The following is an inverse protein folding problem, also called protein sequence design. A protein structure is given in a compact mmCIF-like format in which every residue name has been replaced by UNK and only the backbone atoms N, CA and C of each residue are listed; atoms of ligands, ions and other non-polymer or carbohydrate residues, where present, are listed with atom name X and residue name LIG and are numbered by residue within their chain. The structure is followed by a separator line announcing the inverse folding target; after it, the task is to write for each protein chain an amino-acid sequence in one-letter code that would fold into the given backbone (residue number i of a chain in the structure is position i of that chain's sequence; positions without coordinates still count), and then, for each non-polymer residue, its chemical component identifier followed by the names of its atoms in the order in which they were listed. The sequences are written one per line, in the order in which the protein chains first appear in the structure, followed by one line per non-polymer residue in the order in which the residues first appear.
data_IF_696310864807
#
_entry.id   IF_696310864807
#
_cell.length_a   1.000
_cell.length_b   1.000
_cell.length_c   1.000
_cell.angle_alpha   90.00
_cell.angle_beta   90.00
_cell.angle_gamma   90.00
#
_symmetry.space_group_name_H-M   'P 1'
#
loop_
_entity.id
_entity.type
_entity.pdbx_description
1 polymer ?
#
# COMPACT_ATOMS: atom_id res chain seq x y z
N UNK A 1 27.24 4.42 32.04
CA UNK A 1 27.44 2.73 31.98
C UNK A 1 26.56 2.13 33.03
N UNK A 2 25.34 1.92 32.33
CA UNK A 2 24.83 0.75 33.22
C UNK A 2 24.02 -0.29 32.09
N UNK A 3 24.61 -1.44 32.49
CA UNK A 3 23.81 -2.58 31.45
C UNK A 3 22.60 -3.25 32.66
N UNK A 4 21.69 -3.59 31.65
CA UNK A 4 20.48 -4.41 32.39
C UNK A 4 20.40 -5.96 31.19
N UNK A 5 20.81 -7.01 31.56
CA UNK A 5 20.98 -8.00 30.70
C UNK A 5 19.86 -8.50 30.06
N UNK A 6 20.19 -8.84 28.81
CA UNK A 6 19.29 -10.02 28.15
C UNK A 6 19.27 -11.61 29.14
N UNK A 7 18.22 -12.09 29.39
CA UNK A 7 17.85 -13.29 30.00
C UNK A 7 17.07 -14.32 28.98
N UNK A 8 17.22 -15.26 28.73
CA UNK A 8 16.49 -16.59 27.73
C UNK A 8 16.11 -17.54 28.49
N UNK A 9 15.18 -18.11 28.20
CA UNK A 9 15.20 -19.37 28.24
C UNK A 9 14.34 -19.44 29.74
N UNK A 10 12.65 -20.16 29.68
CA UNK A 10 12.03 -20.80 29.78
C UNK A 10 10.74 -21.44 29.03
N UNK A 11 11.26 -22.25 28.19
CA UNK A 11 10.26 -23.52 27.25
C UNK A 11 9.87 -24.29 27.77
N UNK A 12 8.47 -24.56 28.70
CA UNK A 12 7.98 -25.74 28.38
C UNK A 12 6.93 -26.43 29.85
N UNK A 13 5.70 -26.07 29.80
CA UNK A 13 4.80 -26.76 29.92
C UNK A 13 4.41 -26.37 31.65
N UNK A 14 2.89 -25.98 31.52
CA UNK A 14 1.80 -26.75 31.11
C UNK A 14 0.38 -25.88 31.10
N UNK A 15 -0.43 -26.30 30.33
CA UNK A 15 -1.50 -26.31 29.67
C UNK A 15 -2.97 -25.65 30.89
N UNK A 16 -3.53 -24.70 30.87
CA UNK A 16 -4.94 -24.70 31.40
C UNK A 16 -5.96 -23.65 31.30
N UNK A 17 -6.03 -22.34 30.17
CA UNK A 17 -7.54 -22.11 30.25
C UNK A 17 -7.77 -20.83 30.75
N UNK A 18 -8.09 -19.71 30.31
CA UNK A 18 -9.20 -18.07 30.11
C UNK A 18 -9.02 -17.24 31.19
N UNK A 19 -9.11 -16.19 31.19
CA UNK A 19 -9.78 -15.37 30.44
C UNK A 19 -8.97 -13.89 30.42
N UNK A 20 -8.98 -13.14 28.88
CA UNK A 20 -8.91 -11.59 29.26
C UNK A 20 -9.12 -11.34 27.86
N UNK A 21 -10.00 -10.21 27.51
CA UNK A 21 -10.39 -9.93 26.07
C UNK A 21 -9.52 -8.49 25.45
N UNK A 22 -8.56 -8.67 24.09
CA UNK A 22 -8.00 -7.00 23.98
C UNK A 22 -8.84 -6.36 22.74
N UNK A 23 -8.92 -5.01 22.94
CA UNK A 23 -9.47 -4.26 21.62
C UNK A 23 -8.33 -4.63 20.84
N UNK A 24 -9.22 -4.59 19.21
CA UNK A 24 -7.90 -4.16 18.57
C UNK A 24 -7.68 -6.05 17.94
N UNK A 25 -8.26 -6.04 16.64
CA UNK A 25 -7.76 -7.62 16.00
C UNK A 25 -7.97 -7.52 14.51
N UNK A 26 -6.78 -6.42 13.55
CA UNK A 26 -6.49 -6.51 12.42
C UNK A 26 -7.05 -7.89 12.00
N UNK A 27 -7.75 -8.30 10.76
CA UNK A 27 -7.93 -9.30 10.32
C UNK A 27 -7.30 -8.89 8.80
N UNK A 28 -5.77 -9.69 8.72
CA UNK A 28 -5.63 -9.77 7.43
C UNK A 28 -5.96 -11.32 6.68
N UNK A 29 -6.97 -11.24 5.95
CA UNK A 29 -7.58 -12.37 5.09
C UNK A 29 -8.87 -11.83 4.66
N UNK A 30 -9.06 -10.66 3.32
CA UNK A 30 -10.56 -10.84 2.65
C UNK A 30 -10.27 -11.54 1.38
N UNK A 31 -10.99 -12.70 1.34
CA UNK A 31 -11.13 -13.64 0.82
C UNK A 31 -12.46 -12.61 0.42
N UNK A 32 -12.45 -12.38 -0.85
CA UNK A 32 -13.97 -11.67 -1.49
C UNK A 32 -14.79 -12.77 -1.15
N UNK A 33 -16.00 -12.56 -0.48
CA UNK A 33 -16.93 -13.11 -0.04
C UNK A 33 -18.34 -13.61 -1.40
N UNK A 34 -17.40 -14.91 -1.93
CA UNK A 34 -17.87 -15.50 -3.03
C UNK A 34 -19.81 -15.88 -3.03
N UNK A 35 -20.37 -15.10 -3.65
CA UNK A 35 -22.30 -14.87 -3.49
C UNK A 35 -22.60 -16.78 -4.16
N UNK A 36 -23.06 -17.16 -3.35
CA UNK A 36 -24.07 -18.81 -3.96
C UNK A 36 -24.64 -18.28 -4.59
N UNK A 37 -25.09 -19.88 -5.23
CA UNK A 37 -25.61 -19.70 -6.67
C UNK A 37 -26.94 -19.09 -6.46
N UNK A 38 -27.59 -19.52 -5.07
CA UNK A 38 -28.80 -18.26 -5.12
C UNK A 38 -29.15 -17.05 -4.70
N UNK A 39 -27.94 -16.65 -4.01
CA UNK A 39 -27.84 -15.50 -4.17
C UNK A 39 -27.69 -14.51 -5.16
N UNK A 40 -27.06 -15.17 -6.31
CA UNK A 40 -26.76 -14.45 -7.71
C UNK A 40 -28.05 -14.71 -8.60
N UNK A 41 -28.64 -16.14 -7.54
CA UNK A 41 -30.07 -15.95 -8.92
C UNK A 41 -31.24 -14.32 -8.24
N UNK A 42 -31.21 -14.34 -6.66
CA UNK A 42 -31.87 -13.47 -6.21
C UNK A 42 -31.36 -11.82 -6.87
N UNK A 43 -30.72 -11.79 -6.96
CA UNK A 43 -30.15 -10.19 -7.70
C UNK A 43 -30.29 -10.86 -9.59
N UNK A 44 -30.35 -11.36 -9.68
CA UNK A 44 -30.83 -11.39 -11.24
C UNK A 44 -32.31 -11.20 -10.89
N UNK A 45 -33.15 -11.82 -10.44
CA UNK A 45 -34.34 -11.50 -10.10
C UNK A 45 -34.66 -10.33 -9.77
N UNK A 46 -34.59 -9.51 -8.75
CA UNK A 46 -34.50 -8.30 -8.75
C UNK A 46 -33.71 -7.25 -9.59
N UNK A 47 -32.93 -7.34 -10.65
CA UNK A 47 -32.58 -6.73 -11.58
C UNK A 47 -33.79 -6.89 -12.77
N UNK A 48 -34.54 -7.85 -12.75
CA UNK A 48 -35.59 -8.25 -13.85
C UNK A 48 -36.87 -7.46 -13.39
N UNK A 49 -37.05 -7.37 -11.88
CA UNK A 49 -38.44 -7.05 -11.57
C UNK A 49 -38.49 -6.02 -10.60
N UNK A 50 -37.58 -5.64 -10.52
CA UNK A 50 -37.39 -4.48 -9.34
C UNK A 50 -38.20 -3.20 -9.47
N UNK A 51 -38.98 -2.87 -8.60
CA UNK A 51 -39.44 -3.57 -7.42
C UNK A 51 -40.22 -4.86 -7.16
N UNK A 52 -39.14 -5.50 -6.30
CA UNK A 52 -40.08 -6.79 -6.46
C UNK A 52 -39.92 -6.82 -4.86
N UNK A 53 -41.14 -7.28 -4.07
CA UNK A 53 -41.08 -7.65 -2.73
C UNK A 53 -40.56 -9.42 -2.64
N UNK A 54 -40.11 -9.75 -1.23
CA UNK A 54 -39.32 -10.89 -0.57
C UNK A 54 -40.37 -12.13 -1.02
N UNK A 55 -41.93 -11.95 -0.76
CA UNK A 55 -42.39 -13.05 -1.05
C UNK A 55 -42.53 -13.27 -3.13
N UNK A 56 -42.48 -12.08 -3.83
CA UNK A 56 -42.10 -12.89 -5.19
C UNK A 56 -41.07 -13.21 -5.36
N UNK A 57 -40.06 -12.88 -4.77
CA UNK A 57 -38.78 -13.67 -5.08
C UNK A 57 -39.17 -14.88 -4.75
N UNK A 58 -39.43 -15.25 -3.66
CA UNK A 58 -39.74 -16.57 -3.13
C UNK A 58 -40.57 -17.37 -3.63
N UNK A 59 -41.31 -16.76 -4.35
CA UNK A 59 -42.19 -17.56 -5.23
C UNK A 59 -41.73 -17.76 -6.63
N UNK A 60 -40.78 -16.83 -7.23
CA UNK A 60 -40.12 -17.21 -8.50
C UNK A 60 -39.18 -18.01 -8.29
N UNK A 61 -38.51 -18.34 -6.72
CA UNK A 61 -37.52 -19.38 -6.67
C UNK A 61 -37.85 -20.97 -6.37
N UNK A 62 -38.95 -20.95 -5.94
CA UNK A 62 -40.12 -21.98 -5.75
C UNK A 62 -39.81 -22.29 -4.13
N UNK A 63 -39.59 -21.29 -3.57
CA UNK A 63 -39.12 -21.62 -2.05
C UNK A 63 -40.02 -20.66 -1.21
N UNK A 64 -40.21 -20.87 0.20
CA UNK A 64 -41.15 -19.96 1.14
C UNK A 64 -39.93 -18.72 1.58
N UNK A 65 -40.87 -17.32 1.71
CA UNK A 65 -39.72 -16.54 2.49
C UNK A 65 -39.52 -16.83 3.35
N UNK A 66 -39.47 -17.67 4.30
CA UNK A 66 -38.50 -17.41 5.32
C UNK A 66 -37.21 -18.10 4.81
N UNK A 67 -37.12 -19.36 3.72
CA UNK A 67 -36.02 -19.74 3.70
C UNK A 67 -34.88 -18.68 2.81
N UNK A 68 -35.19 -17.77 2.41
CA UNK A 68 -33.94 -16.63 1.49
C UNK A 68 -34.32 -15.53 2.47
N UNK A 69 -34.66 -15.55 3.68
CA UNK A 69 -34.78 -14.12 4.76
C UNK A 69 -32.95 -14.08 4.69
N UNK A 70 -32.05 -14.87 5.24
CA UNK A 70 -31.05 -15.04 5.61
C UNK A 70 -30.24 -14.45 4.21
N UNK A 71 -30.34 -14.76 3.01
CA UNK A 71 -29.52 -14.32 1.52
C UNK A 71 -30.13 -12.89 1.30
N UNK A 72 -31.16 -12.19 1.39
CA UNK A 72 -31.85 -11.08 1.45
C UNK A 72 -31.61 -10.67 2.33
N UNK A 73 -31.13 -10.86 3.69
CA UNK A 73 -30.43 -10.16 5.00
C UNK A 73 -29.10 -9.59 4.59
N UNK A 74 -27.86 -10.61 3.96
CA UNK A 74 -26.99 -10.79 3.69
C UNK A 74 -26.32 -9.79 2.41
N UNK A 75 -27.38 -9.88 1.38
CA UNK A 75 -27.06 -9.39 -0.43
C UNK A 75 -27.69 -7.62 0.29
N UNK A 76 -28.29 -7.50 1.87
CA UNK A 76 -28.73 -5.94 1.76
C UNK A 76 -27.54 -5.43 2.63
N UNK A 77 -26.68 -6.18 3.39
CA UNK A 77 -25.57 -6.48 4.32
C UNK A 77 -24.30 -5.90 3.21
N UNK A 78 -24.12 -6.76 2.17
CA UNK A 78 -23.33 -6.55 1.59
C UNK A 78 -23.20 -5.68 0.53
N UNK A 79 -24.52 -4.75 0.75
CA UNK A 79 -24.87 -3.40 0.28
C UNK A 79 -25.42 -3.58 -1.65
N UNK A 80 -25.68 -5.13 -1.83
CA UNK A 80 -26.19 -5.16 -3.69
C UNK A 80 -27.88 -5.14 -3.43
N UNK A 81 -28.25 -4.73 -2.51
CA UNK A 81 -29.86 -4.55 -2.85
C UNK A 81 -30.37 -3.68 -1.56
N UNK A 82 -30.80 -2.95 -1.71
CA UNK A 82 -31.90 -1.95 -0.90
C UNK A 82 -33.63 -2.57 -0.55
N UNK A 83 -33.34 -2.25 0.25
CA UNK A 83 -34.96 -2.85 1.35
C UNK A 83 -35.89 -2.12 1.57
N UNK A 84 -36.85 -1.34 0.64
CA UNK A 84 -37.71 -0.06 1.04
C UNK A 84 -39.10 -1.05 1.59
N UNK A 85 -39.28 -0.87 3.20
CA UNK A 85 -40.97 -0.64 3.96
C UNK A 85 -41.73 -0.80 3.10
N UNK A 86 -42.41 -1.72 2.37
CA UNK A 86 -44.28 -2.27 1.96
C UNK A 86 -44.10 -2.02 0.38
N UNK A 87 -42.83 -1.98 -0.01
CA UNK A 87 -42.14 -1.55 -1.69
C UNK A 87 -41.45 -2.81 -1.86
N UNK A 88 -40.34 -3.49 -1.20
CA UNK A 88 -39.83 -4.56 -2.14
C UNK A 88 -38.18 -3.99 -1.80
N UNK A 89 -37.17 -4.88 -2.68
CA UNK A 89 -36.48 -4.90 -3.24
C UNK A 89 -35.82 -4.46 -4.28
N UNK A 90 -34.57 -3.49 -4.42
CA UNK A 90 -34.06 -3.17 -5.38
C UNK A 90 -32.25 -3.51 -5.27
N UNK A 91 -32.20 -3.30 -6.62
CA UNK A 91 -30.49 -3.52 -6.50
C UNK A 91 -30.12 -1.78 -6.25
N UNK A 92 -28.82 -2.53 -5.09
CA UNK A 92 -28.77 -1.26 -5.11
C UNK A 92 -27.72 -0.79 -6.03
N UNK A 93 -27.94 0.55 -6.20
CA UNK A 93 -27.08 1.41 -7.16
C UNK A 93 -26.24 1.17 -6.13
N UNK A 94 -24.68 1.21 -7.36
CA UNK A 94 -23.42 0.73 -6.42
C UNK A 94 -23.41 2.32 -6.33
N UNK A 95 -23.11 2.17 -4.91
CA UNK A 95 -22.85 3.53 -4.11
C UNK A 95 -21.92 4.31 -4.59
N UNK A 96 -22.48 5.77 -5.23
CA UNK A 96 -21.68 6.26 -6.14
C UNK A 96 -20.09 6.32 -5.54
N UNK A 97 -19.13 5.75 -6.50
CA UNK A 97 -17.81 5.56 -6.27
C UNK A 97 -17.45 6.74 -5.25
N UNK A 98 -17.30 6.23 -4.16
CA UNK A 98 -16.79 7.39 -2.72
C UNK A 98 -16.24 8.62 -3.70
N UNK A 99 -16.86 9.76 -3.12
CA UNK A 99 -16.20 11.03 -4.42
C UNK A 99 -14.75 11.12 -4.53
N UNK A 100 -14.40 11.21 -5.83
CA UNK A 100 -13.05 10.25 -6.64
C UNK A 100 -12.14 10.88 -5.67
N UNK A 101 -11.74 9.97 -4.83
CA UNK A 101 -10.30 10.16 -3.84
C UNK A 101 -9.52 11.34 -4.31
N UNK A 102 -9.52 12.18 -3.50
CA UNK A 102 -8.74 13.26 -4.52
C UNK A 102 -7.50 12.69 -4.72
N UNK A 103 -6.60 12.14 -4.24
CA UNK A 103 -5.60 11.50 -4.76
C UNK A 103 -5.09 10.51 -5.93
N UNK A 104 -6.16 10.01 -6.58
CA UNK A 104 -6.37 9.05 -7.58
C UNK A 104 -5.90 10.30 -8.37
N UNK A 105 -6.22 11.33 -8.51
CA UNK A 105 -5.76 12.14 -9.76
C UNK A 105 -4.41 13.33 -9.22
N UNK A 106 -3.70 13.37 -8.06
CA UNK A 106 -2.69 13.60 -7.52
C UNK A 106 -1.53 13.22 -8.35
N UNK A 107 -0.68 13.95 -8.57
CA UNK A 107 0.59 13.75 -9.30
C UNK A 107 1.59 13.93 -8.36
N UNK A 108 2.55 13.37 -8.31
CA UNK A 108 4.34 13.35 -7.94
C UNK A 108 4.50 14.39 -6.98
N UNK A 109 5.00 14.96 -8.43
CA UNK A 109 4.98 16.62 -8.32
C UNK A 109 4.70 17.41 -7.05
N UNK A 110 3.25 16.96 -6.67
CA UNK A 110 2.05 18.10 -5.21
C UNK A 110 2.80 16.92 -4.02
N UNK A 111 3.71 16.18 -3.73
CA UNK A 111 3.22 15.11 -2.74
C UNK A 111 4.72 14.84 -2.52
N UNK A 112 6.02 15.31 -3.61
CA UNK A 112 7.20 14.50 -3.61
C UNK A 112 7.51 15.35 -2.63
N UNK A 113 8.89 14.80 -1.89
CA UNK A 113 9.80 15.72 -0.88
C UNK A 113 11.59 15.36 -1.97
N UNK A 114 12.42 16.52 -0.92
CA UNK A 114 14.03 16.48 -2.03
C UNK A 114 14.33 15.45 -1.80
N UNK A 115 15.15 15.12 -2.73
CA UNK A 115 15.81 13.94 -3.18
C UNK A 115 17.32 14.20 -1.96
N UNK A 116 17.64 12.97 -0.99
CA UNK A 116 18.92 13.24 -0.51
C UNK A 116 20.05 12.12 -1.19
N UNK A 117 20.86 13.03 -1.67
CA UNK A 117 21.55 12.90 -2.62
C UNK A 117 23.25 12.41 -2.50
N UNK A 118 23.78 11.73 -3.03
CA UNK A 118 25.64 10.90 -2.57
C UNK A 118 25.82 10.58 -3.62
N UNK A 119 27.38 11.07 -3.41
CA UNK A 119 28.18 11.11 -4.81
C UNK A 119 28.32 9.26 -4.62
N UNK A 120 28.81 8.62 -5.69
CA UNK A 120 29.23 6.94 -6.00
C UNK A 120 30.60 6.68 -5.32
N UNK A 121 31.30 7.56 -5.36
CA UNK A 121 32.70 8.05 -4.23
C UNK A 121 32.13 8.07 -2.60
N UNK A 122 31.61 8.21 -2.15
CA UNK A 122 30.81 8.51 -0.94
C UNK A 122 31.47 7.30 -0.05
N UNK A 123 31.95 7.20 0.82
CA UNK A 123 31.97 5.77 2.13
C UNK A 123 30.90 5.27 2.37
N UNK A 124 30.46 4.18 2.53
CA UNK A 124 29.44 3.57 3.18
C UNK A 124 29.42 3.55 4.13
N UNK A 125 30.49 4.31 5.38
CA UNK A 125 30.01 4.83 6.32
C UNK A 125 29.16 6.68 6.07
N UNK A 126 29.74 7.27 5.49
CA UNK A 126 29.56 8.83 5.33
C UNK A 126 27.95 8.49 4.60
N UNK A 127 27.68 7.57 3.73
CA UNK A 127 26.39 7.16 3.53
C UNK A 127 25.64 7.13 4.78
N UNK A 128 26.21 6.24 5.88
CA UNK A 128 25.22 5.85 6.62
C UNK A 128 24.52 6.63 7.83
N UNK A 129 25.99 7.80 7.60
CA UNK A 129 25.96 9.07 8.35
C UNK A 129 24.58 9.73 7.99
N UNK A 130 24.80 10.06 6.86
CA UNK A 130 24.01 10.98 6.09
C UNK A 130 22.12 10.36 5.91
N UNK A 131 22.23 8.91 5.44
CA UNK A 131 20.86 8.58 5.61
C UNK A 131 20.15 8.59 7.40
N UNK A 132 21.14 8.87 8.47
CA UNK A 132 20.50 8.89 9.42
C UNK A 132 20.80 10.67 9.97
N UNK A 133 21.29 11.65 9.87
CA UNK A 133 21.59 12.72 9.98
C UNK A 133 20.22 13.69 8.86
N UNK A 134 19.52 12.67 7.73
CA UNK A 134 18.30 12.74 6.85
C UNK A 134 17.11 12.87 6.79
N UNK A 135 17.17 11.87 8.24
CA UNK A 135 16.17 10.55 8.78
C UNK A 135 15.36 10.09 7.42
N UNK A 136 16.68 9.70 6.60
CA UNK A 136 15.74 8.43 5.59
C UNK A 136 15.86 7.13 5.56
N UNK A 137 15.20 6.47 4.71
CA UNK A 137 15.67 4.69 4.56
C UNK A 137 16.54 4.59 3.54
N UNK A 138 16.78 5.40 2.35
CA UNK A 138 17.79 5.13 1.46
C UNK A 138 18.07 6.32 0.67
N UNK A 139 19.15 6.74 -0.13
CA UNK A 139 19.61 7.68 -0.16
C UNK A 139 19.86 7.68 -2.20
N UNK A 140 19.93 8.81 -3.10
CA UNK A 140 19.81 8.39 -4.30
C UNK A 140 21.07 8.68 -4.74
N UNK A 141 22.09 8.48 -5.48
CA UNK A 141 23.13 8.33 -6.01
C UNK A 141 23.44 9.10 -7.62
N UNK A 142 23.91 10.58 -7.75
CA UNK A 142 24.22 11.18 -8.45
C UNK A 142 25.64 11.73 -8.94
N UNK A 143 25.76 11.89 -10.26
CA UNK A 143 26.51 12.54 -10.83
C UNK A 143 26.86 14.33 -10.43
N UNK A 144 27.67 15.27 -10.69
CA UNK A 144 27.68 16.77 -10.71
C UNK A 144 26.94 17.28 -11.33
N UNK A 145 25.94 16.58 -12.42
CA UNK A 145 25.14 17.64 -13.12
C UNK A 145 24.08 16.81 -12.50
N UNK A 146 23.67 15.90 -11.49
CA UNK A 146 22.66 15.59 -10.78
C UNK A 146 21.71 14.68 -11.59
N UNK A 147 22.33 14.01 -12.57
CA UNK A 147 22.05 12.49 -13.25
C UNK A 147 22.06 11.15 -11.86
N UNK A 148 21.06 10.79 -12.28
CA UNK A 148 20.81 9.24 -11.75
C UNK A 148 22.06 8.57 -11.92
N UNK A 149 22.56 8.04 -11.03
CA UNK A 149 23.71 6.78 -10.94
C UNK A 149 23.49 5.24 -10.35
N UNK A 150 22.48 5.83 -9.16
CA UNK A 150 22.22 4.77 -8.80
C UNK A 150 21.00 4.87 -7.29
N UNK A 151 20.56 4.21 -6.97
CA UNK A 151 20.01 4.30 -5.64
C UNK A 151 20.71 2.93 -4.05
N UNK A 152 20.78 3.47 -3.06
CA UNK A 152 21.32 2.63 -2.08
C UNK A 152 20.20 2.67 -0.90
N UNK A 153 19.69 2.00 -0.12
CA UNK A 153 18.93 1.86 0.86
C UNK A 153 19.35 1.18 1.93
N UNK A 154 18.55 1.30 3.27
CA UNK A 154 19.39 0.76 4.66
C UNK A 154 19.47 -0.74 4.63
N UNK A 155 18.68 -1.34 4.02
CA UNK A 155 19.07 -3.12 3.65
C UNK A 155 20.12 -3.08 2.92
N UNK A 156 20.03 -2.51 1.80
CA UNK A 156 21.79 -2.99 0.90
C UNK A 156 23.07 -2.64 1.73
N UNK A 157 23.19 -1.63 2.92
CA UNK A 157 24.10 -1.43 3.62
C UNK A 157 24.06 -2.03 4.63
N UNK A 158 22.86 -2.72 4.76
CA UNK A 158 23.02 -3.71 6.50
C UNK A 158 23.95 -5.40 5.50
N UNK A 159 23.02 -5.52 4.66
CA UNK A 159 23.47 -6.64 3.58
C UNK A 159 24.76 -6.56 3.31
N UNK A 160 25.83 -5.48 2.93
CA UNK A 160 26.77 -5.41 2.64
C UNK A 160 28.19 -5.52 3.77
N UNK A 161 27.42 -4.82 4.97
CA UNK A 161 28.34 -4.58 6.27
C UNK A 161 28.28 -5.76 7.02
N UNK A 162 27.23 -6.69 6.89
CA UNK A 162 27.27 -8.14 7.61
C UNK A 162 28.71 -9.57 7.00
N UNK A 163 29.68 -9.19 8.01
CA UNK A 163 30.56 -9.91 7.76
C UNK A 163 31.73 -9.40 6.64
N UNK A 164 32.34 -8.31 6.32
CA UNK A 164 32.56 -7.52 6.21
C UNK A 164 33.43 -5.95 7.19
N UNK A 165 34.64 -6.51 7.71
CA UNK A 165 35.36 -5.25 8.30
C UNK A 165 35.17 -4.11 7.75
N UNK A 166 35.91 -4.42 6.71
CA UNK A 166 36.58 -3.24 5.40
C UNK A 166 35.22 -2.38 4.97
N UNK A 167 33.72 -2.98 4.84
CA UNK A 167 32.85 -2.66 4.33
C UNK A 167 32.80 -1.19 4.41
N UNK A 168 32.55 -0.76 5.38
CA UNK A 168 32.72 0.54 5.90
C UNK A 168 33.69 2.08 5.00
N UNK A 169 34.71 1.62 5.21
CA UNK A 169 34.93 2.43 4.03
C UNK A 169 35.45 2.07 2.21
N UNK A 170 34.35 1.36 1.94
CA UNK A 170 34.21 1.54 0.51
C UNK A 170 33.31 2.15 -0.33
N UNK A 171 33.73 2.73 -1.51
CA UNK A 171 32.52 3.64 -1.82
C UNK A 171 31.12 3.02 -2.70
N UNK A 172 29.96 4.36 -1.91
CA UNK A 172 28.90 3.66 -2.19
C UNK A 172 28.56 2.49 -3.53
N UNK A 173 29.38 3.33 -5.13
CA UNK A 173 28.97 2.76 -6.32
C UNK A 173 29.23 1.39 -6.57
N UNK A 174 30.53 1.01 -5.09
CA UNK A 174 30.12 -1.00 -5.29
C UNK A 174 28.94 -1.61 -5.22
N UNK A 175 28.17 -0.88 -4.33
CA UNK A 175 26.92 -1.86 -3.83
C UNK A 175 25.78 -1.29 -4.14
N UNK A 176 25.59 -0.21 -4.67
CA UNK A 176 24.17 0.64 -5.15
C UNK A 176 23.54 0.11 -6.29
N UNK A 177 22.50 -0.03 -6.39
CA UNK A 177 21.59 -0.45 -7.29
C UNK A 177 21.74 0.22 -8.63
N UNK A 178 22.62 -0.03 -9.95
CA UNK A 178 22.79 0.73 -11.31
C UNK A 178 21.61 1.18 -11.68
N UNK A 179 21.46 2.54 -12.02
CA UNK A 179 20.58 2.76 -13.55
C UNK A 179 21.02 1.97 -14.93
N UNK A 180 20.47 1.15 -15.47
CA UNK A 180 19.19 1.74 -15.82
C UNK A 180 18.22 0.88 -14.78
N UNK A 181 18.69 -0.07 -14.23
CA UNK A 181 17.60 -1.07 -13.01
C UNK A 181 17.40 -0.65 -12.05
N UNK A 182 16.88 0.78 -12.23
CA UNK A 182 16.06 1.76 -11.14
C UNK A 182 14.42 2.29 -11.57
N UNK A 183 13.69 1.56 -10.61
CA UNK A 183 12.37 2.22 -11.11
C UNK A 183 12.55 3.33 -10.38
N UNK A 184 11.75 4.14 -11.51
CA UNK A 184 11.78 5.91 -11.56
C UNK A 184 10.42 6.65 -11.46
N UNK A 185 10.09 7.43 -11.48
CA UNK A 185 8.91 8.31 -11.86
C UNK A 185 8.87 9.62 -12.25
N UNK A 186 8.00 10.22 -12.78
CA UNK A 186 7.88 11.62 -12.82
C UNK A 186 7.44 12.98 -12.34
N UNK A 187 7.75 13.64 -12.56
CA UNK A 187 6.62 14.86 -11.54
C UNK A 187 5.26 14.81 -12.05
N UNK A 188 4.86 14.35 -13.38
CA UNK A 188 3.59 14.21 -13.83
C UNK A 188 2.77 12.92 -13.75
N UNK A 189 3.62 11.68 -13.32
CA UNK A 189 2.99 10.59 -12.78
C UNK A 189 1.63 10.58 -11.81
N UNK A 190 1.20 9.49 -11.78
CA UNK A 190 -0.23 9.89 -10.74
C UNK A 190 0.92 9.22 -9.41
N UNK A 191 0.42 9.49 -8.36
CA UNK A 191 0.80 8.82 -6.90
C UNK A 191 -0.02 7.53 -6.89
N UNK A 192 -0.85 7.01 -7.21
CA UNK A 192 -1.24 5.77 -7.49
C UNK A 192 -0.50 4.75 -8.12
N UNK A 193 -0.11 5.17 -9.33
CA UNK A 193 0.94 4.66 -10.05
C UNK A 193 2.44 4.31 -9.24
N UNK A 194 2.73 5.53 -8.99
CA UNK A 194 4.37 5.39 -8.20
C UNK A 194 3.97 4.03 -6.89
N UNK A 195 2.99 4.39 -6.28
CA UNK A 195 2.59 3.45 -5.36
C UNK A 195 2.34 1.94 -5.78
N UNK A 196 1.78 1.52 -7.02
CA UNK A 196 1.80 0.48 -7.64
C UNK A 196 3.84 -0.56 -8.38
N UNK A 197 4.08 0.92 -8.77
CA UNK A 197 4.96 0.45 -8.24
C UNK A 197 6.23 0.23 -7.59
N UNK A 198 5.80 1.01 -7.00
CA UNK A 198 6.77 0.65 -5.35
C UNK A 198 6.19 -0.60 -4.63
N UNK A 199 5.14 -1.08 -4.71
CA UNK A 199 4.84 -3.00 -4.31
C UNK A 199 5.10 -3.88 -5.11
N UNK A 200 4.98 -3.65 -6.26
CA UNK A 200 5.65 -4.49 -7.48
C UNK A 200 7.34 -4.81 -7.22
N UNK A 201 7.84 -3.91 -7.28
CA UNK A 201 9.18 -3.72 -7.37
C UNK A 201 9.47 -3.36 -5.66
N UNK A 202 8.76 -4.12 -4.83
CA UNK A 202 9.09 -4.35 -3.45
C UNK A 202 10.01 -3.38 -2.82
N UNK A 203 10.07 -1.83 -3.67
CA UNK A 203 10.78 -0.98 -3.04
C UNK A 203 10.25 0.37 -2.24
N UNK A 204 10.62 0.72 -1.41
CA UNK A 204 10.43 1.87 0.01
C UNK A 204 9.80 2.97 -0.53
N UNK A 205 11.02 3.41 -1.79
CA UNK A 205 10.80 4.70 -2.90
C UNK A 205 11.37 4.58 -3.72
N UNK A 206 11.07 5.74 -4.30
CA UNK A 206 11.23 5.93 -5.84
C UNK A 206 11.99 7.46 -6.23
N UNK A 207 12.57 7.41 -6.87
CA UNK A 207 13.45 8.94 -7.63
C UNK A 207 12.46 9.12 -8.33
N UNK A 208 12.19 10.74 -8.28
CA UNK A 208 11.49 11.50 -9.40
C UNK A 208 12.48 12.15 -10.22
N UNK A 209 12.61 11.72 -11.30
CA UNK A 209 13.48 12.34 -12.58
C UNK A 209 12.86 12.94 -13.70
N UNK A 210 13.34 13.96 -13.96
CA UNK A 210 13.34 14.81 -15.14
C UNK A 210 13.98 14.00 -16.90
N UNK A 211 13.46 14.19 -17.82
CA UNK A 211 14.74 14.06 -18.72
C UNK A 211 15.48 15.08 -18.88
N UNK A 212 17.20 14.29 -19.02
CA UNK A 212 18.42 15.36 -19.16
C UNK A 212 17.95 16.07 -20.97
N UNK A 213 18.75 17.19 -20.89
CA UNK A 213 18.98 17.47 -22.36
C UNK A 213 19.53 16.44 -23.30
N UNK A 214 20.15 15.59 -23.61
CA UNK A 214 21.41 15.24 -23.72
C UNK A 214 20.52 13.53 -24.17
N UNK A 215 20.47 12.93 -25.48
CA UNK A 215 20.08 11.81 -25.41
C UNK A 215 21.22 11.05 -25.05
N UNK A 216 20.18 9.47 -24.79
CA UNK A 216 20.69 8.62 -23.94
C UNK A 216 21.81 9.09 -22.57
N UNK A 217 21.51 9.91 -22.25
CA UNK A 217 21.84 10.10 -20.92
C UNK A 217 21.20 9.89 -19.37
N UNK A 218 21.77 9.57 -18.40
CA UNK A 218 21.08 9.63 -17.61
C UNK A 218 19.81 10.57 -16.66
N UNK A 219 18.36 10.48 -16.52
CA UNK A 219 17.46 11.29 -16.41
C UNK A 219 18.04 12.12 -14.79
N UNK A 220 17.86 13.32 -15.16
CA UNK A 220 17.84 14.80 -13.56
C UNK A 220 16.91 14.34 -12.84
N UNK A 221 17.90 13.82 -11.68
CA UNK A 221 16.95 13.78 -10.39
C UNK A 221 16.32 15.00 -9.49
N UNK A 222 14.85 15.24 -9.79
CA UNK A 222 14.71 16.29 -8.93
C UNK A 222 13.58 16.16 -7.49
N UNK A 223 13.33 14.90 -7.32
CA UNK A 223 12.12 14.81 -6.31
C UNK A 223 12.99 13.48 -5.46
N UNK A 224 12.29 13.03 -4.76
CA UNK A 224 11.66 11.22 -4.09
C UNK A 224 10.17 11.28 -3.40
N UNK A 225 9.97 9.90 -3.56
CA UNK A 225 8.30 9.93 -3.47
C UNK A 225 8.59 8.07 -2.50
N UNK A 226 8.19 8.32 -1.33
CA UNK A 226 8.04 7.16 -0.49
C UNK A 226 7.15 6.80 0.26
N UNK A 227 6.54 5.28 0.57
CA UNK A 227 5.91 5.17 1.47
C UNK A 227 5.37 5.57 2.63
N UNK A 228 6.57 6.50 3.26
CA UNK A 228 5.65 7.47 4.29
C UNK A 228 5.25 8.90 3.51
N UNK A 229 5.50 8.81 2.43
CA UNK A 229 4.50 10.03 1.28
C UNK A 229 3.32 9.37 1.51
N UNK A 230 2.98 8.02 0.79
CA UNK A 230 1.47 7.83 1.08
C UNK A 230 0.89 7.17 2.03
N UNK A 231 2.08 7.23 3.21
CA UNK A 231 0.98 7.24 4.70
C UNK A 231 0.63 8.34 5.00
N UNK A 232 1.37 9.49 4.62
CA UNK A 232 0.88 10.88 5.35
C UNK A 232 -0.33 11.19 4.65
N UNK A 233 -0.60 11.16 3.24
CA UNK A 233 -1.53 11.39 2.48
C UNK A 233 -3.16 10.24 2.80
N UNK A 234 -2.59 9.16 3.08
CA UNK A 234 -3.24 8.45 3.95
C UNK A 234 -4.39 9.02 5.26
N UNK A 235 -2.82 9.64 5.73
CA UNK A 235 -3.62 9.89 7.34
C UNK A 235 -4.52 11.75 7.00
N UNK A 236 -3.76 12.13 6.57
CA UNK A 236 -5.14 13.82 6.07
C UNK A 236 -5.97 13.64 5.53
N UNK A 237 -6.11 12.79 4.84
CA UNK A 237 -7.51 12.69 4.17
C UNK A 237 -8.28 11.41 4.87
N UNK A 238 -7.90 10.78 5.67
CA UNK A 238 -8.60 9.91 6.65
C UNK A 238 -9.24 10.65 7.95
N UNK A 239 -8.61 12.36 7.82
CA UNK A 239 -9.41 12.92 8.53
C UNK A 239 -10.43 13.65 8.32
N UNK A 240 -10.65 13.93 6.69
CA UNK A 240 -11.85 14.12 6.43
C UNK A 240 -12.96 13.73 5.97
N UNK A 241 -12.53 12.43 6.78
CA UNK A 241 -14.23 11.13 6.50
C UNK A 241 -14.68 11.67 7.56
N UNK A 242 -14.60 12.09 8.93
CA UNK A 242 -15.38 12.83 10.09
C UNK A 242 -16.47 14.00 9.96
#
# INVERSE_FOLDING_TARGET
MRMLMYNRDARDHVRGQAAESPPGRLLLGERPIELTPRQKEILRLVRAHQPITGDQIAELLGVSRPTIRSDLSLLVMLGQLDAKPRVGYFLAEPAESPAPVPWRDLRVREVQSLPVIVRETTTVHDAVITMFLEDVGGLIVADEEGRLQGVVSRKDLLKFTLGNASATSLPVGMIMTRYPHIETVTPEDRVVDAAKRMIEYKVDSLPVVEPSSGDGQPPIVVGRITKTTLARLVAEWGTSWS
#
